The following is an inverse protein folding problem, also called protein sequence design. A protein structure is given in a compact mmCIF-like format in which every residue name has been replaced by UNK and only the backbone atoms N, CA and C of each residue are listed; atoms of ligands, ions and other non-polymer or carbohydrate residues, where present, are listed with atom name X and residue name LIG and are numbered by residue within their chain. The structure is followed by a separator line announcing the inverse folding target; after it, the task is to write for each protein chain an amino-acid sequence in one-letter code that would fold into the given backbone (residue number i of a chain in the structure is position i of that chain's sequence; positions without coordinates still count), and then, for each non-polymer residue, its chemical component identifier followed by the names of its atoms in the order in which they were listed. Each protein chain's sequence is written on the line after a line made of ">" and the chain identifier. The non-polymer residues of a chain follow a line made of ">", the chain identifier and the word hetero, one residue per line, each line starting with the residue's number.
data_IF_081051682058
#
_entry.id   IF_081051682058
#
_cell.length_a   1.000
_cell.length_b   1.000
_cell.length_c   1.000
_cell.angle_alpha   90.00
_cell.angle_beta   90.00
_cell.angle_gamma   90.00
#
_symmetry.space_group_name_H-M   'P 1'
#
loop_
_entity.id
_entity.type
_entity.pdbx_description
1 polymer ?
#
# COMPACT_ATOMS: atom_id res chain seq x y z
N UNK A 1 45.58 40.97 30.07
CA UNK A 1 44.26 40.83 29.16
C UNK A 1 44.21 42.10 28.02
N UNK A 2 43.68 41.54 27.07
CA UNK A 2 43.95 42.65 25.91
C UNK A 2 44.81 42.47 25.06
N UNK A 3 45.50 42.61 23.70
CA UNK A 3 44.37 42.28 22.55
C UNK A 3 44.45 41.07 21.99
N UNK A 4 43.47 40.14 21.26
CA UNK A 4 43.65 38.94 20.39
C UNK A 4 42.34 39.69 19.33
N UNK A 5 41.64 40.75 19.12
CA UNK A 5 41.20 41.30 18.16
C UNK A 5 41.83 42.23 16.92
N UNK A 6 42.63 41.62 16.14
CA UNK A 6 43.25 42.25 15.05
C UNK A 6 41.75 42.74 14.45
N UNK A 7 41.73 43.48 13.10
CA UNK A 7 40.61 44.09 12.47
C UNK A 7 40.63 42.90 11.30
N UNK A 8 41.33 42.40 11.08
CA UNK A 8 41.52 41.57 10.25
C UNK A 8 40.77 40.71 10.47
N UNK A 9 41.00 39.99 11.72
CA UNK A 9 40.32 38.83 12.39
C UNK A 9 38.95 39.23 12.13
N UNK A 10 38.57 40.34 12.75
CA UNK A 10 36.92 40.22 12.72
C UNK A 10 36.12 40.51 11.55
N UNK A 11 37.19 40.89 10.60
CA UNK A 11 36.53 40.90 9.01
C UNK A 11 36.17 39.38 8.20
N UNK A 12 37.57 38.78 8.31
CA UNK A 12 36.81 37.57 8.33
C UNK A 12 36.07 36.52 9.02
N UNK A 13 35.75 36.94 10.23
CA UNK A 13 34.83 36.14 10.75
C UNK A 13 33.15 37.00 10.49
N UNK A 14 33.38 37.86 10.25
CA UNK A 14 31.86 38.70 9.66
C UNK A 14 31.83 37.84 7.90
N UNK A 15 32.84 37.86 7.06
CA UNK A 15 32.85 37.39 5.88
C UNK A 15 32.02 36.18 6.18
N UNK A 16 32.61 35.22 6.78
CA UNK A 16 32.56 33.71 7.05
C UNK A 16 30.82 33.49 7.48
N UNK A 17 30.55 34.46 8.35
CA UNK A 17 28.59 34.87 9.07
C UNK A 17 27.92 35.27 7.86
N UNK A 18 28.45 36.20 6.81
CA UNK A 18 27.36 36.45 5.74
C UNK A 18 27.78 35.68 5.13
N UNK A 19 28.37 34.89 4.14
CA UNK A 19 28.53 33.60 3.53
C UNK A 19 27.34 32.56 4.26
N UNK A 20 27.34 32.08 5.22
CA UNK A 20 26.95 31.23 5.86
C UNK A 20 25.18 31.63 5.61
N UNK A 21 25.10 32.87 5.82
CA UNK A 21 23.70 33.45 5.71
C UNK A 21 23.24 33.29 4.62
N UNK A 22 23.77 33.87 4.06
CA UNK A 22 23.61 33.82 2.19
C UNK A 22 23.31 32.27 1.85
N UNK A 23 24.27 31.56 2.10
CA UNK A 23 24.40 29.83 1.96
C UNK A 23 23.20 29.00 2.67
N UNK A 24 22.24 29.91 4.21
CA UNK A 24 21.18 29.58 4.45
C UNK A 24 19.94 30.00 4.12
N UNK A 25 20.24 31.27 3.62
CA UNK A 25 18.84 31.95 2.45
C UNK A 25 18.79 31.55 1.48
N UNK A 26 19.63 30.84 0.44
CA UNK A 26 19.37 30.15 -0.18
C UNK A 26 18.42 28.26 -0.35
N UNK A 27 19.26 28.08 0.86
CA UNK A 27 18.25 26.59 1.18
C UNK A 27 17.16 27.03 2.50
N UNK A 28 16.92 28.18 3.05
CA UNK A 28 16.29 28.00 3.79
C UNK A 28 14.23 28.84 2.73
N UNK A 29 14.34 29.07 1.65
CA UNK A 29 13.23 29.48 0.84
C UNK A 29 12.32 27.82 0.13
N UNK A 30 12.57 27.41 0.85
CA UNK A 30 11.41 25.95 1.21
C UNK A 30 10.71 25.10 2.56
N UNK A 31 10.90 26.19 3.51
CA UNK A 31 9.37 26.18 4.27
C UNK A 31 8.43 26.45 3.93
N UNK A 32 7.97 26.21 3.10
CA UNK A 32 6.17 26.15 3.36
C UNK A 32 7.04 24.41 3.52
N UNK A 33 6.40 24.62 4.95
CA UNK A 33 5.92 23.41 5.58
C UNK A 33 4.39 22.86 4.50
N UNK A 34 4.64 21.96 4.03
CA UNK A 34 3.28 20.97 3.03
C UNK A 34 3.25 20.18 4.35
N UNK A 35 2.40 20.34 5.16
CA UNK A 35 1.49 19.65 6.44
C UNK A 35 1.37 18.47 5.47
N UNK A 36 1.80 17.62 5.27
CA UNK A 36 1.02 16.64 4.09
C UNK A 36 -0.20 16.22 4.81
N UNK A 37 -1.10 16.92 4.01
CA UNK A 37 -2.78 16.43 4.23
C UNK A 37 -2.38 15.07 3.81
N UNK A 38 -2.14 14.17 4.32
CA UNK A 38 -2.51 13.01 4.69
C UNK A 38 -4.27 12.30 4.21
N UNK A 39 -4.23 12.40 3.03
CA UNK A 39 -5.32 12.09 2.88
C UNK A 39 -6.35 10.67 2.73
N UNK A 40 -6.89 11.36 3.94
CA UNK A 40 -7.45 9.77 4.77
C UNK A 40 -8.12 8.77 3.74
N UNK A 41 -8.60 9.49 2.83
CA UNK A 41 -9.09 8.68 2.20
C UNK A 41 -8.45 7.52 1.45
N UNK A 42 -7.17 7.55 0.92
CA UNK A 42 -6.61 6.93 0.51
C UNK A 42 -5.86 5.65 1.64
N UNK A 43 -6.31 4.15 1.50
CA UNK A 43 -5.28 3.06 2.37
C UNK A 43 -3.64 3.57 1.42
N UNK A 44 -2.78 3.44 2.78
CA UNK A 44 -1.32 3.48 2.76
C UNK A 44 -0.88 2.37 2.18
N UNK A 45 0.09 2.95 0.96
CA UNK A 45 0.77 1.99 0.77
C UNK A 45 1.22 1.01 1.52
N UNK A 46 1.45 -0.53 1.02
CA UNK A 46 2.66 -1.50 1.54
C UNK A 46 2.95 -2.64 0.97
N UNK A 47 3.91 -2.31 1.09
CA UNK A 47 4.83 -3.73 0.04
C UNK A 47 4.82 -5.17 1.16
N UNK A 48 4.15 -5.80 0.44
CA UNK A 48 4.55 -7.05 1.49
C UNK A 48 5.63 -8.03 1.03
N UNK A 49 6.71 -7.61 2.15
CA UNK A 49 8.05 -8.77 1.61
C UNK A 49 8.01 -9.90 2.40
N UNK A 50 6.85 -10.26 2.95
CA UNK A 50 6.85 -11.78 3.61
C UNK A 50 5.41 -12.35 3.91
N UNK A 51 5.29 -13.43 3.18
CA UNK A 51 3.99 -14.22 2.99
C UNK A 51 4.51 -15.28 3.32
N UNK A 52 3.95 -15.80 4.39
CA UNK A 52 4.29 -17.72 5.11
C UNK A 52 2.87 -18.25 5.71
N UNK A 53 3.09 -19.76 5.65
CA UNK A 53 1.97 -20.21 6.60
C UNK A 53 2.23 -20.39 7.88
N UNK A 54 1.57 -19.71 8.75
CA UNK A 54 1.41 -19.69 9.73
C UNK A 54 1.57 -21.60 10.97
N UNK A 55 2.17 -21.64 11.55
CA UNK A 55 2.26 -22.77 12.52
C UNK A 55 1.57 -23.20 14.00
N UNK A 56 1.36 -21.88 14.25
CA UNK A 56 1.04 -21.35 15.18
C UNK A 56 1.41 -20.48 16.30
N UNK A 57 0.70 -19.83 17.30
CA UNK A 57 0.60 -18.61 17.36
C UNK A 57 0.81 -18.90 19.13
N UNK A 58 1.97 -17.93 19.70
CA UNK A 58 2.30 -17.57 21.02
C UNK A 58 1.77 -16.14 21.48
N UNK A 59 0.86 -15.80 21.81
CA UNK A 59 0.49 -14.77 22.32
C UNK A 59 0.98 -13.93 23.77
N UNK A 60 0.91 -12.43 24.11
CA UNK A 60 1.22 -11.84 25.49
C UNK A 60 -0.21 -12.50 25.93
N UNK A 61 -0.79 -12.31 27.45
CA UNK A 61 -2.23 -12.52 27.94
C UNK A 61 -3.22 -11.06 27.76
N UNK A 62 -2.55 -10.01 27.46
CA UNK A 62 -2.83 -8.97 27.27
C UNK A 62 -2.90 -8.70 25.56
N UNK A 63 -2.39 -9.41 24.55
CA UNK A 63 -2.75 -9.46 23.13
C UNK A 63 -3.90 -9.08 23.10
N UNK A 64 -4.42 -8.13 21.43
CA UNK A 64 -5.32 -7.26 21.61
C UNK A 64 -5.02 -6.50 20.41
N UNK A 65 -6.04 -6.27 19.11
CA UNK A 65 -6.06 -5.23 18.25
C UNK A 65 -6.25 -4.32 18.72
N UNK A 66 -5.25 -2.82 19.51
CA UNK A 66 -6.86 -2.03 19.67
C UNK A 66 -7.37 -0.84 18.66
N UNK A 67 -8.61 -0.26 19.29
CA UNK A 67 -9.30 0.15 18.57
C UNK A 67 -8.33 1.53 17.72
N UNK A 68 -7.29 1.49 17.46
CA UNK A 68 -6.40 2.50 16.36
C UNK A 68 -5.64 1.65 15.62
N UNK A 69 -6.42 0.27 15.38
CA UNK A 69 -5.63 -0.66 14.94
C UNK A 69 -3.99 -1.08 14.89
N UNK A 70 -4.03 -1.05 16.19
CA UNK A 70 -2.37 -1.46 16.46
C UNK A 70 -2.83 -2.20 17.84
N UNK A 71 -1.33 -3.54 17.72
CA UNK A 71 -1.06 -4.97 18.74
C UNK A 71 -0.93 -3.77 19.99
N UNK A 72 -1.73 -4.32 21.18
CA UNK A 72 -1.55 -4.06 22.88
C UNK A 72 -0.27 -4.67 23.51
N UNK A 73 -0.57 -6.09 22.95
CA UNK A 73 0.47 -7.39 23.79
C UNK A 73 1.60 -7.66 22.14
N UNK A 74 2.34 -8.44 22.80
CA UNK A 74 3.00 -9.29 21.54
C UNK A 74 2.41 -10.54 20.98
N UNK A 75 2.47 -10.88 19.72
CA UNK A 75 2.02 -12.15 19.27
C UNK A 75 3.26 -12.58 17.88
N UNK A 76 3.61 -14.16 18.23
CA UNK A 76 4.86 -14.39 17.45
C UNK A 76 4.11 -15.83 16.70
N UNK A 77 4.21 -15.56 15.75
CA UNK A 77 3.62 -16.40 14.53
C UNK A 77 5.07 -17.67 14.18
N UNK A 78 4.74 -18.07 14.89
CA UNK A 78 5.55 -19.57 14.50
C UNK A 78 5.40 -19.72 13.03
N UNK A 79 6.32 -20.05 12.34
CA UNK A 79 6.39 -20.30 10.86
C UNK A 79 6.93 -21.93 10.77
N UNK A 80 7.72 -22.07 11.13
CA UNK A 80 8.39 -23.42 11.47
C UNK A 80 9.25 -23.54 12.93
N UNK A 81 10.18 -24.61 12.86
CA UNK A 81 11.09 -25.04 13.69
C UNK A 81 11.89 -24.16 14.59
N UNK A 82 12.02 -23.26 13.48
CA UNK A 82 13.57 -22.45 13.42
C UNK A 82 13.09 -20.64 13.51
N UNK A 83 11.86 -20.74 12.92
CA UNK A 83 12.03 -18.94 12.82
C UNK A 83 10.03 -19.24 13.04
N UNK A 84 10.24 -18.09 13.60
CA UNK A 84 8.89 -17.22 14.21
C UNK A 84 9.01 -15.39 13.83
N UNK A 85 8.01 -14.90 13.40
CA UNK A 85 7.65 -13.68 13.34
C UNK A 85 7.16 -13.30 14.59
N UNK A 86 7.96 -12.25 15.35
CA UNK A 86 7.77 -10.91 16.03
C UNK A 86 7.14 -9.92 16.13
N UNK A 87 5.58 -9.67 16.45
CA UNK A 87 4.95 -8.72 16.08
C UNK A 87 4.98 -8.03 17.61
N UNK A 88 5.50 -7.02 17.72
CA UNK A 88 5.93 -6.11 19.36
C UNK A 88 4.48 -5.22 19.32
N UNK A 89 3.83 -4.64 20.54
CA UNK A 89 3.21 -3.61 20.65
C UNK A 89 3.43 -2.66 19.93
N UNK A 90 2.26 -1.92 19.54
CA UNK A 90 2.43 -0.78 18.67
C UNK A 90 2.24 -1.36 17.55
N UNK A 91 2.68 -2.20 17.03
CA UNK A 91 2.74 -2.62 15.11
C UNK A 91 1.02 -2.62 14.89
N UNK A 92 0.74 -1.60 14.24
CA UNK A 92 -0.48 -1.73 13.08
C UNK A 92 -0.76 -2.74 12.12
N UNK A 93 -1.50 -3.31 11.97
CA UNK A 93 -2.10 -5.08 11.80
C UNK A 93 -3.56 -4.97 11.95
N UNK A 94 -4.06 -6.51 10.92
CA UNK A 94 -5.70 -6.64 10.83
C UNK A 94 -5.62 -8.47 11.27
N UNK A 95 -6.63 -8.91 12.19
CA UNK A 95 -6.45 -10.37 12.13
C UNK A 95 -7.75 -10.92 11.75
N UNK A 96 -8.15 -11.45 10.35
CA UNK A 96 -8.96 -11.96 10.00
C UNK A 96 -9.43 -13.68 9.92
N UNK A 97 -8.20 -14.21 9.97
CA UNK A 97 -8.29 -15.50 10.67
C UNK A 97 -9.61 -15.57 11.71
N UNK A 98 -10.19 -16.48 11.60
CA UNK A 98 -10.84 -16.64 12.73
C UNK A 98 -11.12 -17.07 13.89
N UNK A 99 -9.63 -18.35 13.65
CA UNK A 99 -8.99 -19.04 15.07
C UNK A 99 -7.45 -19.26 14.42
N UNK A 100 -6.77 -18.72 15.47
CA UNK A 100 -5.33 -18.61 15.93
C UNK A 100 -4.51 -19.68 16.82
N UNK A 101 -5.69 -20.70 17.22
CA UNK A 101 -5.22 -22.00 18.07
C UNK A 101 -5.20 -22.95 17.19
N UNK A 102 -5.67 -23.32 16.26
CA UNK A 102 -5.52 -23.92 15.09
C UNK A 102 -4.02 -24.01 14.35
N UNK A 103 -3.54 -24.98 14.34
CA UNK A 103 -2.35 -25.14 13.38
C UNK A 103 -2.45 -24.99 11.94
N UNK A 104 -1.55 -24.41 10.98
CA UNK A 104 -1.50 -24.27 9.67
C UNK A 104 -2.73 -23.92 9.12
N UNK A 105 -3.44 -22.74 9.45
CA UNK A 105 -5.08 -22.64 9.18
C UNK A 105 -4.58 -21.25 8.70
N UNK A 106 -3.84 -20.36 9.35
CA UNK A 106 -3.60 -19.33 9.26
C UNK A 106 -2.69 -18.40 8.52
N UNK A 107 -2.27 -17.61 7.33
CA UNK A 107 -1.33 -16.92 6.79
C UNK A 107 -1.08 -15.30 7.43
N UNK A 108 0.03 -15.46 7.45
CA UNK A 108 1.12 -14.03 7.98
C UNK A 108 1.15 -13.15 6.55
N UNK A 109 1.03 -11.90 6.11
CA UNK A 109 1.46 -11.05 5.41
C UNK A 109 2.09 -9.71 6.00
N UNK A 110 3.20 -9.45 5.67
CA UNK A 110 3.84 -8.51 6.36
C UNK A 110 4.24 -7.63 5.58
N UNK A 111 4.67 -6.54 6.25
CA UNK A 111 5.78 -5.49 5.49
C UNK A 111 6.72 -5.09 6.45
N UNK A 112 8.17 -5.28 5.77
CA UNK A 112 9.42 -5.96 6.98
C UNK A 112 9.83 -4.58 6.66
N UNK A 113 10.74 -4.11 8.20
CA UNK A 113 12.16 -3.50 7.87
C UNK A 113 13.33 -4.05 8.19
N UNK A 114 13.60 -4.44 7.71
CA UNK A 114 15.10 -5.91 7.97
C UNK A 114 13.84 -6.79 8.82
N UNK A 115 14.46 -7.28 9.78
CA UNK A 115 13.68 -8.35 10.53
C UNK A 115 11.93 -7.83 11.54
N UNK A 116 12.57 -6.69 11.35
CA UNK A 116 10.90 -6.08 12.27
C UNK A 116 9.99 -5.47 11.39
N UNK A 117 8.69 -6.00 12.15
CA UNK A 117 6.66 -6.45 11.26
C UNK A 117 6.96 -4.74 11.40
N UNK A 118 6.48 -3.86 10.81
CA UNK A 118 5.98 -2.37 10.14
C UNK A 118 4.77 -2.42 10.02
N UNK A 119 3.87 -3.69 9.27
CA UNK A 119 2.67 -3.86 9.25
C UNK A 119 2.53 -5.27 8.96
N UNK A 120 1.18 -5.88 9.12
CA UNK A 120 0.69 -7.24 9.37
C UNK A 120 -0.75 -7.51 9.11
N UNK A 121 -0.80 -8.43 8.14
CA UNK A 121 -2.54 -9.32 8.37
C UNK A 121 -2.50 -10.77 8.20
N UNK A 122 -2.89 -11.36 9.32
CA UNK A 122 -3.54 -12.57 9.57
C UNK A 122 -4.62 -13.32 9.04
N UNK A 123 -4.17 -13.89 7.56
CA UNK A 123 -5.49 -13.92 6.99
C UNK A 123 -5.88 -15.55 7.04
N UNK A 124 -7.04 -16.07 6.69
CA UNK A 124 -7.23 -17.34 6.73
C UNK A 124 -6.66 -18.11 5.65
N UNK A 125 -6.08 -19.43 5.76
CA UNK A 125 -5.49 -20.03 4.42
C UNK A 125 -6.38 -20.93 3.61
N UNK A 126 -6.59 -20.74 1.88
CA UNK A 126 -7.62 -20.86 1.25
C UNK A 126 -7.39 -22.50 0.60
N UNK A 127 -8.19 -23.31 0.12
CA UNK A 127 -7.50 -24.44 -0.64
C UNK A 127 -6.15 -24.10 -1.46
N UNK A 128 -5.49 -25.64 -1.14
CA UNK A 128 -4.43 -25.62 -1.82
C UNK A 128 -3.08 -24.18 -1.76
N UNK A 129 -3.52 -24.15 -0.49
CA UNK A 129 -2.15 -22.87 -0.10
C UNK A 129 -2.08 -21.67 -0.35
N UNK A 130 -3.13 -21.24 -0.56
CA UNK A 130 -3.50 -19.90 -1.08
C UNK A 130 -4.16 -18.63 0.30
N UNK A 131 -4.30 -17.64 -0.28
CA UNK A 131 -5.02 -16.75 -0.41
C UNK A 131 -5.80 -15.98 -1.05
N UNK A 132 -7.03 -15.51 -0.59
CA UNK A 132 -7.62 -14.73 -1.04
C UNK A 132 -8.01 -13.21 -1.17
N UNK A 133 -7.18 -12.38 -1.92
CA UNK A 133 -7.62 -10.83 -2.09
C UNK A 133 -8.43 -10.42 -2.45
N UNK A 134 -8.31 -9.19 -2.43
CA UNK A 134 -8.87 -8.14 -2.99
C UNK A 134 -8.70 -7.73 -4.32
N UNK A 135 -9.32 -6.82 -4.91
CA UNK A 135 -9.19 -6.73 -5.98
C UNK A 135 -8.04 -6.36 -6.69
N UNK A 136 -6.72 -6.58 -7.39
CA UNK A 136 -5.82 -5.95 -8.24
C UNK A 136 -6.63 -4.48 -9.19
N UNK A 137 -5.70 -3.24 -8.93
CA UNK A 137 -6.33 -2.19 -9.42
C UNK A 137 -5.18 -1.30 -10.43
N UNK A 138 -3.74 -1.98 -10.25
CA UNK A 138 -2.83 -1.70 -10.80
C UNK A 138 -1.51 -2.75 -10.82
N UNK A 139 -0.65 -2.60 -12.06
CA UNK A 139 0.41 -3.28 -12.27
C UNK A 139 1.85 -2.47 -11.90
N UNK A 140 2.16 -2.51 -11.06
CA UNK A 140 3.60 -1.61 -11.42
C UNK A 140 5.00 -1.99 -10.71
N UNK A 141 5.94 -1.97 -11.75
CA UNK A 141 7.50 -2.45 -11.32
C UNK A 141 7.26 -3.65 -10.74
N UNK A 142 6.69 -5.14 -11.16
CA UNK A 142 6.88 -6.23 -10.93
C UNK A 142 5.98 -6.55 -9.77
N UNK A 143 5.14 -5.48 -8.89
CA UNK A 143 4.18 -6.05 -7.79
C UNK A 143 2.74 -5.53 -8.90
N UNK A 144 1.56 -6.47 -8.13
CA UNK A 144 0.56 -6.14 -8.42
C UNK A 144 -0.29 -5.20 -7.13
N UNK A 145 -0.61 -4.01 -7.23
CA UNK A 145 -1.13 -2.68 -6.38
C UNK A 145 -2.64 -3.23 -6.39
N UNK A 146 -3.03 -3.21 -5.11
CA UNK A 146 -4.84 -3.69 -4.32
C UNK A 146 -5.98 -2.62 -4.09
N UNK A 147 -6.62 -2.86 -4.21
CA UNK A 147 -7.31 -1.76 -3.55
C UNK A 147 -7.15 -1.06 -2.62
N UNK A 148 -6.96 -2.30 -1.56
CA UNK A 148 -6.74 -1.85 -0.30
C UNK A 148 -5.31 -0.97 0.04
N UNK A 149 -4.48 -0.64 -1.05
CA UNK A 149 -2.73 -0.72 -0.67
C UNK A 149 -1.97 -1.16 -0.38
N UNK A 150 -2.39 -2.74 -0.87
CA UNK A 150 -0.95 -3.63 -0.99
C UNK A 150 -0.56 -3.74 -2.14
N UNK A 151 0.99 -3.49 -1.55
CA UNK A 151 1.71 -4.58 -3.04
C UNK A 151 2.59 -5.81 -2.79
N UNK A 152 1.83 -6.77 -3.57
CA UNK A 152 2.42 -8.18 -3.62
C UNK A 152 2.92 -8.54 -5.40
N UNK A 153 4.56 -8.99 -5.15
CA UNK A 153 4.98 -9.55 -6.66
C UNK A 153 3.83 -10.57 -7.14
N UNK A 154 3.99 -10.33 -8.58
CA UNK A 154 3.20 -11.28 -9.67
C UNK A 154 4.27 -11.89 -10.47
N UNK A 155 4.31 -13.34 -11.11
CA UNK A 155 4.58 -13.83 -11.62
C UNK A 155 4.22 -13.19 -13.39
N UNK A 156 5.61 -13.37 -14.34
CA UNK A 156 5.39 -12.64 -15.54
C UNK A 156 4.08 -12.81 -16.26
N UNK A 157 3.06 -14.37 -16.02
CA UNK A 157 1.40 -14.32 -16.14
C UNK A 157 0.87 -14.35 -15.30
N UNK A 158 0.00 -13.69 -14.96
CA UNK A 158 -1.13 -13.94 -14.21
C UNK A 158 -2.58 -14.84 -14.73
N UNK A 159 -2.65 -15.69 -13.95
CA UNK A 159 -3.83 -16.84 -14.75
C UNK A 159 -5.02 -16.12 -14.51
N UNK A 160 -5.85 -16.24 -15.30
CA UNK A 160 -7.32 -15.77 -15.67
C UNK A 160 -8.69 -16.95 -15.31
N UNK A 161 -9.27 -16.76 -13.94
CA UNK A 161 -10.25 -17.86 -13.98
C UNK A 161 -11.23 -16.85 -14.02
N UNK A 162 -12.39 -17.31 -15.51
CA UNK A 162 -13.23 -16.46 -16.29
C UNK A 162 -13.89 -17.61 -17.02
N UNK A 163 -15.22 -17.02 -17.14
CA UNK A 163 -15.71 -17.78 -18.27
C UNK A 163 -15.23 -17.92 -19.42
N UNK A 164 -14.67 -19.00 -20.35
CA UNK A 164 -14.03 -19.31 -21.52
C UNK A 164 -14.58 -18.74 -22.36
N UNK A 165 -15.71 -18.59 -22.71
CA UNK A 165 -16.84 -17.51 -23.57
C UNK A 165 -15.93 -15.71 -23.56
N UNK A 166 -15.41 -15.64 -22.67
CA UNK A 166 -15.24 -14.53 -22.64
C UNK A 166 -13.82 -13.84 -23.34
N UNK A 167 -14.00 -12.88 -24.20
CA UNK A 167 -12.80 -12.59 -25.09
C UNK A 167 -11.94 -11.83 -24.33
N UNK A 168 -10.83 -12.20 -23.02
CA UNK A 168 -9.93 -11.39 -22.93
C UNK A 168 -8.94 -11.04 -23.23
N UNK A 169 -8.71 -10.50 -23.32
CA UNK A 169 -7.00 -9.98 -24.75
C UNK A 169 -6.23 -9.58 -23.75
N UNK A 170 -6.16 -8.75 -23.07
CA UNK A 170 -4.64 -8.95 -21.77
C UNK A 170 -5.22 -8.45 -20.50
N UNK A 171 -4.51 -8.21 -19.75
CA UNK A 171 -4.73 -7.50 -18.11
C UNK A 171 -4.92 -6.50 -17.91
N UNK A 172 -4.60 -5.28 -19.14
CA UNK A 172 -5.64 -4.01 -19.07
C UNK A 172 -7.35 -4.13 -18.86
N UNK A 173 -7.42 -4.93 -20.48
CA UNK A 173 -8.67 -5.39 -20.52
C UNK A 173 -9.53 -5.92 -19.22
N UNK A 174 -8.72 -6.64 -18.58
CA UNK A 174 -9.19 -7.32 -17.73
C UNK A 174 -9.45 -6.30 -16.41
N UNK A 175 -9.00 -5.65 -16.02
CA UNK A 175 -8.89 -5.12 -15.09
C UNK A 175 -10.28 -3.83 -15.30
N UNK A 176 -10.30 -3.20 -16.49
CA UNK A 176 -11.16 -2.33 -16.94
C UNK A 176 -12.35 -2.96 -16.72
N UNK A 177 -12.98 -4.53 -17.01
CA UNK A 177 -13.79 -4.71 -17.73
C UNK A 177 -14.49 -5.43 -15.70
N UNK A 178 -13.69 -6.37 -15.10
CA UNK A 178 -13.71 -6.97 -14.00
C UNK A 178 -13.02 -6.51 -12.70
N UNK A 179 -12.20 -5.97 -13.19
CA UNK A 179 -11.66 -5.49 -11.85
C UNK A 179 -12.27 -5.19 -10.51
N UNK A 180 -12.85 -4.07 -10.11
CA UNK A 180 -13.76 -3.61 -8.92
C UNK A 180 -14.31 -4.66 -8.09
N UNK A 181 -14.96 -6.09 -9.49
CA UNK A 181 -15.57 -7.02 -8.77
C UNK A 181 -15.07 -8.21 -8.63
N UNK A 182 -13.52 -8.05 -9.18
CA UNK A 182 -12.50 -9.43 -9.00
C UNK A 182 -12.22 -9.90 -7.78
N UNK A 183 -11.74 -11.03 -7.72
CA UNK A 183 -11.11 -11.77 -6.27
C UNK A 183 -9.17 -11.98 -6.95
N UNK A 184 -8.24 -11.68 -6.26
CA UNK A 184 -7.04 -11.91 -6.54
C UNK A 184 -6.50 -13.06 -5.53
N UNK A 185 -5.59 -14.22 -5.99
CA UNK A 185 -5.15 -15.56 -5.75
C UNK A 185 -3.90 -15.51 -5.25
N UNK A 186 -3.10 -15.37 -4.21
CA UNK A 186 -1.72 -15.39 -3.95
C UNK A 186 -1.19 -16.74 -3.27
N UNK A 187 -0.55 -17.23 -3.94
CA UNK A 187 -0.03 -18.75 -3.91
C UNK A 187 1.31 -18.91 -2.74
N UNK A 188 1.11 -19.68 -1.78
CA UNK A 188 2.22 -19.62 -1.03
C UNK A 188 3.78 -20.33 -1.18
N UNK A 189 3.67 -20.84 -1.87
CA UNK A 189 4.59 -21.89 -2.00
C UNK A 189 5.79 -20.42 -3.33
N UNK A 190 4.92 -20.20 -4.25
CA UNK A 190 5.44 -18.56 -5.52
C UNK A 190 5.80 -17.52 -4.47
N UNK A 191 4.67 -17.15 -3.14
CA UNK A 191 4.93 -16.20 -2.90
C UNK A 191 4.01 -14.72 -3.72
N UNK A 192 3.60 -15.06 -4.15
CA UNK A 192 2.96 -14.32 -5.38
C UNK A 192 1.60 -14.59 -5.94
N UNK A 193 1.02 -13.35 -6.40
CA UNK A 193 -0.22 -13.39 -7.30
C UNK A 193 -0.04 -14.06 -8.50
N UNK A 194 -0.81 -15.40 -8.25
CA UNK A 194 -0.71 -16.29 -9.61
C UNK A 194 -2.04 -16.20 -10.21
N UNK A 195 -3.12 -15.87 -9.90
CA UNK A 195 -4.55 -15.91 -10.39
C UNK A 195 -5.32 -14.57 -10.44
N UNK A 196 -6.27 -14.20 -10.82
CA UNK A 196 -7.47 -13.53 -11.30
C UNK A 196 -8.74 -14.16 -11.07
N UNK A 197 -9.46 -14.09 -10.25
CA UNK A 197 -11.32 -14.40 -10.71
C UNK A 197 -11.82 -13.52 -11.13
N UNK A 198 -13.13 -13.90 -12.15
CA UNK A 198 -13.43 -12.48 -12.88
C UNK A 198 -14.52 -12.80 -11.89
N UNK A 199 -15.58 -11.68 -11.36
CA UNK A 199 -16.55 -10.77 -11.00
C UNK A 199 -17.23 -10.78 -11.85
N UNK A 200 -18.51 -9.94 -11.72
CA UNK A 200 -19.40 -9.11 -12.59
C UNK A 200 -18.44 -8.24 -13.44
N UNK A 201 -19.05 -8.44 -14.74
CA UNK A 201 -18.28 -6.96 -15.79
C UNK A 201 -19.29 -5.64 -15.34
N UNK A 202 -17.79 -4.67 -15.19
CA UNK A 202 -18.87 -3.46 -15.09
C UNK A 202 -19.04 -2.90 -16.58
N UNK A 203 -20.47 -2.80 -16.75
CA UNK A 203 -21.16 -1.92 -17.98
C UNK A 203 -21.04 -0.26 -17.50
N UNK A 204 -20.16 0.25 -18.66
CA UNK A 204 -19.69 1.60 -18.25
C UNK A 204 -21.13 2.30 -18.32
N UNK A 205 -21.74 2.85 -17.84
CA UNK A 205 -22.94 3.81 -17.72
C UNK A 205 -22.46 5.07 -18.38
N UNK A 206 -22.84 4.65 -19.71
CA UNK A 206 -22.60 6.39 -20.79
C UNK A 206 -23.68 6.45 -20.18
N UNK A 207 -22.87 8.23 -19.24
CA UNK A 207 -24.05 9.32 -18.67
C UNK A 207 -24.08 9.85 -20.23
N UNK A 208 -25.05 9.77 -20.95
CA UNK A 208 -25.70 11.05 -21.84
C UNK A 208 -25.59 12.23 -21.28
N UNK A 209 -24.43 13.01 -21.36
CA UNK A 209 -24.94 14.27 -21.03
C UNK A 209 -26.07 14.98 -22.07
N UNK A 210 -27.14 15.45 -21.50
CA UNK A 210 -28.03 16.05 -22.55
C UNK A 210 -26.82 17.00 -23.13
N UNK A 211 -27.65 17.32 -24.60
CA UNK A 211 -26.95 17.91 -25.24
C UNK A 211 -27.44 19.54 -25.44
N UNK A 212 -26.89 20.36 -24.81
CA UNK A 212 -27.32 21.99 -24.85
C UNK A 212 -27.67 22.17 -26.39
N UNK A 213 -28.73 22.55 -26.76
CA UNK A 213 -29.05 22.91 -28.08
C UNK A 213 -28.97 24.44 -28.00
N UNK A 214 -27.40 24.70 -28.37
CA UNK A 214 -27.02 25.73 -28.52
C UNK A 214 -27.80 26.93 -30.00
N UNK A 215 -28.78 26.79 -30.25
CA UNK A 215 -29.74 27.50 -31.28
C UNK A 215 -28.82 28.78 -31.35
N UNK A 216 -27.94 29.16 -32.25
CA UNK A 216 -27.67 30.64 -32.54
C UNK A 216 -28.31 31.33 -33.56
N UNK A 217 -29.33 32.24 -32.75
CA UNK A 217 -29.85 33.11 -33.08
C UNK A 217 -29.18 34.77 -33.40
N UNK A 218 -28.72 34.50 -34.88
CA UNK A 218 -27.98 35.68 -35.58
C UNK A 218 -29.07 36.62 -35.60
N UNK A 219 -28.66 37.86 -35.02
CA UNK A 219 -28.96 39.61 -34.92
C UNK A 219 -28.62 39.89 -36.44
N UNK A 220 -29.96 40.33 -37.57
CA UNK A 220 -29.30 41.19 -38.07
C UNK A 220 -30.91 42.00 -38.51
N UNK A 221 -29.70 43.07 -38.83
CA UNK A 221 -30.93 44.36 -38.70
C UNK A 221 -31.80 45.09 -40.17
N UNK A 222 -32.15 45.63 -40.09
CA UNK A 222 -33.15 46.67 -41.38
C UNK A 222 -34.51 46.37 -41.18
N UNK A 223 -35.17 47.46 -41.03
CA UNK A 223 -35.46 49.00 -41.61
C UNK A 223 -36.40 49.62 -40.98
#
# INVERSE_FOLDING_TARGET
>A
MRPLLSIRFVAAVAALALLALAVNSVFSDDDELIEAVVDVTTPPERRIDLIELVESFERSPDFEIGANGQTIGFLDMVIDEQRALRVVPGTPGVIECANLRNTRRCVVLADMLGDAVVWFAVLPRGPRDTVILPPIIDLNDGYAVFENGWEIPYPPVIERNCDESLDIRNFSDFLRRFGPNSTSTVDLDTRQVTEVTCGEEVVATTTTAPADDATSQSVSDTE
#
